data_IF_578288400724
#
_entry.id   IF_578288400724
#
_cell.length_a   1.000
_cell.length_b   1.000
_cell.length_c   1.000
_cell.angle_alpha   90.00
_cell.angle_beta   90.00
_cell.angle_gamma   90.00
#
_symmetry.space_group_name_H-M   'P 1'
#
loop_
_entity.id
_entity.type
_entity.pdbx_description
1 polymer ?
#
# COMPACT_ATOMS: atom_id res chain seq x y z
N UNK A 1 -26.58 12.23 7.99
CA UNK A 1 -25.92 10.90 7.26
C UNK A 1 -25.08 10.55 8.58
N UNK A 2 -25.08 9.00 8.51
CA UNK A 2 -24.19 8.17 9.06
C UNK A 2 -22.47 8.85 9.24
N UNK A 3 -21.70 8.78 10.32
CA UNK A 3 -20.56 8.77 9.78
C UNK A 3 -20.14 7.40 8.52
N UNK A 4 -18.68 8.15 7.98
CA UNK A 4 -17.63 7.07 7.46
C UNK A 4 -17.22 6.19 8.44
N UNK A 5 -16.83 4.77 8.15
CA UNK A 5 -16.23 3.80 8.89
C UNK A 5 -15.26 3.46 8.51
N UNK A 6 -13.70 3.43 9.30
CA UNK A 6 -13.01 3.00 8.79
C UNK A 6 -12.74 1.59 9.47
N UNK A 7 -12.22 0.45 9.10
CA UNK A 7 -11.65 -0.40 10.01
C UNK A 7 -10.63 -0.82 9.36
N UNK A 8 -9.38 -0.66 10.73
CA UNK A 8 -8.15 -1.27 10.32
C UNK A 8 -7.62 -2.45 11.10
N UNK A 9 -7.23 -3.50 10.21
CA UNK A 9 -7.12 -4.74 10.43
C UNK A 9 -5.84 -5.01 10.65
N UNK A 10 -5.26 -4.94 12.06
CA UNK A 10 -4.02 -5.13 12.17
C UNK A 10 -3.51 -3.69 13.08
N UNK A 11 -3.60 -4.17 14.51
CA UNK A 11 -3.53 -2.94 15.60
C UNK A 11 -1.60 -2.42 15.81
N UNK A 12 -0.36 -2.54 14.88
CA UNK A 12 0.40 -2.79 15.36
C UNK A 12 1.14 -1.28 15.21
N UNK A 13 2.15 -1.23 14.24
CA UNK A 13 2.58 -0.23 14.37
C UNK A 13 2.08 0.78 13.52
N UNK A 14 1.92 0.30 12.45
CA UNK A 14 1.32 0.94 10.83
C UNK A 14 -0.32 1.29 11.19
N UNK A 15 -0.96 -0.05 12.00
CA UNK A 15 -2.18 0.26 12.39
C UNK A 15 -2.57 1.77 13.38
N UNK A 16 -1.71 1.70 14.59
CA UNK A 16 -1.95 2.83 15.27
C UNK A 16 -1.44 4.65 14.42
N UNK A 17 -0.84 4.21 13.78
CA UNK A 17 -0.02 5.39 12.58
C UNK A 17 -1.55 5.55 11.65
N UNK A 18 -2.23 4.79 11.19
CA UNK A 18 -3.22 4.87 10.49
C UNK A 18 -4.30 5.36 10.95
N UNK A 19 -4.86 4.82 12.40
CA UNK A 19 -5.99 5.48 13.12
C UNK A 19 -5.67 6.65 13.89
N UNK A 20 -4.58 7.64 13.86
CA UNK A 20 -4.37 8.47 14.14
C UNK A 20 -4.44 9.79 13.10
N UNK A 21 -3.47 9.26 12.31
CA UNK A 21 -3.88 9.90 10.88
C UNK A 21 -5.20 10.06 10.09
N UNK A 22 -6.13 9.01 10.50
CA UNK A 22 -7.27 9.11 9.49
C UNK A 22 -8.41 9.92 10.67
N UNK A 23 -8.24 9.92 12.07
CA UNK A 23 -8.21 10.79 13.34
C UNK A 23 -8.57 12.08 13.07
N UNK A 24 -7.44 12.77 13.29
CA UNK A 24 -6.79 14.16 12.48
C UNK A 24 -7.20 14.91 11.30
N UNK A 25 -7.18 13.62 10.31
CA UNK A 25 -7.98 14.34 9.19
C UNK A 25 -9.76 13.98 9.25
N UNK A 26 -10.06 13.49 10.05
CA UNK A 26 -11.52 13.39 10.30
C UNK A 26 -11.92 12.73 9.46
N UNK A 27 -11.26 11.40 8.94
CA UNK A 27 -11.93 10.86 7.77
C UNK A 27 -13.09 9.74 8.25
N UNK A 28 -13.66 9.91 9.05
CA UNK A 28 -14.27 8.93 9.78
C UNK A 28 -14.16 8.25 11.03
N UNK A 29 -15.33 7.33 11.54
CA UNK A 29 -15.08 6.73 12.78
C UNK A 29 -14.29 5.41 12.51
N UNK A 30 -13.31 5.18 13.42
CA UNK A 30 -12.62 3.91 13.39
C UNK A 30 -12.56 3.05 14.31
N UNK A 31 -12.23 1.92 13.45
CA UNK A 31 -12.10 0.71 14.39
C UNK A 31 -10.99 0.32 14.69
N UNK A 32 -10.31 -0.19 15.37
CA UNK A 32 -8.80 -0.80 15.02
C UNK A 32 -9.17 -2.26 15.74
N UNK A 33 -9.30 -3.27 14.59
CA UNK A 33 -8.82 -4.40 15.15
C UNK A 33 -7.56 -5.56 15.28
N UNK A 34 -7.57 -5.96 16.25
CA UNK A 34 -6.22 -7.03 16.17
C UNK A 34 -6.77 -8.41 17.12
N UNK A 35 -5.85 -9.46 17.26
CA UNK A 35 -6.47 -10.62 17.77
C UNK A 35 -5.56 -10.63 18.92
N UNK A 36 -4.49 -9.50 19.48
CA UNK A 36 -3.79 -9.75 20.56
C UNK A 36 -4.72 -8.50 21.56
N UNK A 37 -4.77 -9.62 22.87
CA UNK A 37 -5.70 -8.88 24.08
C UNK A 37 -5.10 -7.26 24.17
N UNK A 38 -6.27 -6.57 24.32
CA UNK A 38 -5.57 -5.18 24.78
C UNK A 38 -5.09 -4.57 23.81
N UNK A 39 -4.65 -4.91 23.15
CA UNK A 39 -4.01 -4.33 21.86
C UNK A 39 -4.48 -2.92 21.02
N UNK A 40 -5.88 -3.34 20.62
CA UNK A 40 -6.66 -2.48 19.99
C UNK A 40 -7.35 -1.39 20.95
N UNK A 41 -7.76 -2.11 21.82
CA UNK A 41 -8.70 -1.25 22.72
C UNK A 41 -7.45 0.05 23.57
N UNK A 42 -6.07 -0.32 24.15
CA UNK A 42 -5.01 0.41 24.31
C UNK A 42 -5.20 1.54 23.59
N UNK A 43 -4.77 0.99 22.47
CA UNK A 43 -4.45 2.27 21.05
C UNK A 43 -5.80 3.19 21.09
N UNK A 44 -6.73 2.56 21.09
CA UNK A 44 -7.86 3.44 20.53
C UNK A 44 -8.15 4.17 21.62
N UNK A 45 -7.64 3.93 23.08
CA UNK A 45 -7.82 5.05 24.01
C UNK A 45 -7.09 5.91 24.42
N UNK A 46 -5.74 5.53 23.51
CA UNK A 46 -4.39 6.71 23.93
C UNK A 46 -4.38 7.60 22.46
N UNK A 47 -5.43 7.41 21.84
CA UNK A 47 -5.65 8.04 20.24
C UNK A 47 -6.58 9.26 20.68
N UNK A 48 -8.17 8.28 21.26
CA UNK A 48 -9.02 8.88 21.84
C UNK A 48 -8.73 10.05 22.86
N UNK A 49 -7.93 9.80 23.82
CA UNK A 49 -7.12 10.96 24.65
C UNK A 49 -6.08 11.93 23.61
N UNK A 50 -5.95 12.10 22.73
CA UNK A 50 -5.19 12.62 21.95
C UNK A 50 -6.06 13.97 21.09
N UNK A 51 -7.72 13.34 21.33
CA UNK A 51 -8.63 14.34 20.56
C UNK A 51 -8.83 15.54 21.06
N UNK A 52 -8.58 15.62 22.60
CA UNK A 52 -9.39 17.22 22.95
C UNK A 52 -7.91 17.80 22.56
N UNK A 53 -6.93 17.77 22.72
CA UNK A 53 -5.61 18.47 22.35
C UNK A 53 -5.57 18.70 20.38
N UNK A 54 -5.74 17.61 19.80
CA UNK A 54 -5.39 17.91 18.87
C UNK A 54 -7.23 18.66 17.80
N UNK A 55 -7.91 18.89 18.44
CA UNK A 55 -9.01 19.25 17.60
C UNK A 55 -10.05 18.50 17.12
N UNK A 56 -10.19 16.92 17.00
CA UNK A 56 -10.94 16.29 15.91
C UNK A 56 -11.93 15.35 16.78
N UNK A 57 -13.08 14.89 15.78
CA UNK A 57 -14.28 14.33 16.44
C UNK A 57 -14.49 12.94 16.21
N UNK A 58 -13.82 12.52 15.58
CA UNK A 58 -13.57 10.38 15.55
C UNK A 58 -13.45 10.30 16.60
N UNK A 59 -14.45 9.16 16.34
CA UNK A 59 -15.03 8.06 17.64
C UNK A 59 -13.46 7.02 17.24
N UNK A 60 -12.85 6.31 18.60
CA UNK A 60 -12.23 5.24 18.26
C UNK A 60 -12.64 4.38 18.87
N UNK A 61 -12.75 3.49 17.98
CA UNK A 61 -13.02 2.13 19.26
C UNK A 61 -11.69 0.46 18.70
N UNK A 62 -11.56 -0.09 20.00
CA UNK A 62 -10.49 -1.12 19.97
C UNK A 62 -11.90 -2.65 19.64
N UNK A 63 -11.49 -3.36 19.01
CA UNK A 63 -12.03 -4.76 18.50
C UNK A 63 -10.94 -5.91 18.03
N UNK A 64 -11.86 -6.93 19.44
CA UNK A 64 -10.95 -7.90 18.79
C UNK A 64 -12.71 -9.69 18.00
N UNK A 65 -13.30 -9.05 18.08
CA UNK A 65 -14.43 -9.72 17.11
C UNK A 65 -15.06 -8.63 15.66
N UNK A 66 -14.54 -9.46 14.65
CA UNK A 66 -14.50 -9.17 13.38
C UNK A 66 -16.84 -8.81 13.60
N UNK A 67 -17.42 -9.12 13.82
CA UNK A 67 -18.59 -8.31 13.97
C UNK A 67 -18.51 -6.62 14.29
N UNK A 68 -17.74 -6.06 14.90
CA UNK A 68 -17.44 -4.95 15.32
C UNK A 68 -16.73 -3.58 13.96
N UNK A 69 -16.34 -4.90 13.11
CA UNK A 69 -15.95 -3.72 11.54
C UNK A 69 -17.53 -4.05 10.49
N UNK A 70 -18.62 -4.49 10.95
CA UNK A 70 -19.82 -4.95 10.43
C UNK A 70 -19.81 -2.85 9.66
N UNK A 71 -20.49 -3.06 8.69
CA UNK A 71 -20.71 -2.15 7.40
C UNK A 71 -19.38 -0.95 7.29
N UNK A 72 -18.42 -1.55 7.70
CA UNK A 72 -17.14 -0.69 7.50
C UNK A 72 -16.90 -0.10 5.98
N UNK A 73 -16.66 1.08 5.52
CA UNK A 73 -16.79 1.51 4.30
C UNK A 73 -15.48 1.52 3.83
N UNK A 74 -14.86 1.49 4.40
CA UNK A 74 -12.98 1.30 4.41
C UNK A 74 -12.09 -0.07 5.15
N UNK A 75 -11.83 -0.61 4.89
CA UNK A 75 -10.81 -1.93 5.29
C UNK A 75 -9.37 -1.70 4.83
N UNK A 76 -8.63 -1.18 6.11
CA UNK A 76 -6.98 -1.22 5.40
C UNK A 76 -6.42 -2.62 6.40
N UNK A 77 -5.41 -3.34 5.98
CA UNK A 77 -4.73 -4.37 6.34
C UNK A 77 -3.78 -4.70 6.35
N UNK A 78 -3.13 -4.57 7.58
CA UNK A 78 -1.48 -4.42 7.92
C UNK A 78 -1.34 -5.89 9.00
N UNK A 79 -2.46 -6.43 8.82
CA UNK A 79 -2.44 -8.26 9.43
C UNK A 79 -1.54 -8.96 9.17
N UNK A 80 -0.76 -9.53 9.92
CA UNK A 80 0.70 -10.29 9.36
C UNK A 80 1.69 -10.13 10.38
N UNK A 81 2.95 -11.03 9.86
CA UNK A 81 3.94 -10.98 10.44
C UNK A 81 5.01 -10.03 9.57
N UNK A 82 5.74 -9.04 10.43
CA UNK A 82 7.18 -9.13 9.57
C UNK A 82 8.21 -9.91 9.43
N UNK A 83 8.99 -10.31 8.40
CA UNK A 83 10.04 -11.46 8.42
C UNK A 83 11.00 -10.71 9.74
N UNK A 84 11.38 -11.87 10.69
CA UNK A 84 12.21 -12.39 11.77
C UNK A 84 13.40 -13.21 10.88
N UNK A 85 14.71 -12.59 11.76
CA UNK A 85 16.11 -12.92 11.56
C UNK A 85 15.94 -14.50 11.71
N UNK A 86 16.37 -15.57 10.83
CA UNK A 86 16.38 -16.99 10.46
C UNK A 86 14.67 -17.61 10.02
N UNK A 87 13.79 -16.90 9.89
CA UNK A 87 12.78 -16.71 9.35
C UNK A 87 12.93 -17.02 7.23
N UNK A 88 12.96 -18.30 6.73
CA UNK A 88 12.98 -18.31 5.30
C UNK A 88 11.29 -17.38 4.91
N UNK A 89 11.55 -17.28 3.54
CA UNK A 89 10.78 -16.33 2.85
C UNK A 89 8.99 -17.44 2.81
N UNK A 90 9.08 -18.65 2.70
CA UNK A 90 8.14 -19.59 2.38
C UNK A 90 7.79 -19.76 3.95
N UNK A 91 8.20 -19.60 5.14
CA UNK A 91 7.86 -19.44 6.01
C UNK A 91 6.59 -18.49 6.22
N UNK A 92 7.24 -16.65 5.69
CA UNK A 92 6.50 -15.87 5.86
C UNK A 92 5.31 -15.56 5.35
N UNK A 93 5.73 -16.30 3.78
CA UNK A 93 4.47 -16.34 2.90
C UNK A 93 3.31 -17.09 3.65
N UNK A 94 3.71 -18.27 4.19
CA UNK A 94 3.07 -19.66 4.93
C UNK A 94 1.85 -18.73 6.08
N UNK A 95 2.71 -18.63 6.64
CA UNK A 95 2.08 -17.47 8.24
C UNK A 95 0.96 -15.99 7.46
N UNK A 96 1.53 -15.29 6.84
CA UNK A 96 0.66 -14.31 6.24
C UNK A 96 -0.70 -14.67 5.26
N UNK A 97 -0.41 -15.71 4.13
CA UNK A 97 -1.67 -16.38 4.19
C UNK A 97 -2.23 -17.04 4.68
N UNK A 98 -2.23 -17.65 5.69
CA UNK A 98 -3.17 -17.86 6.35
C UNK A 98 -3.94 -17.14 7.28
N UNK A 99 -2.89 -15.50 7.79
CA UNK A 99 -3.77 -14.22 8.31
C UNK A 99 -4.96 -13.90 7.01
N UNK A 100 -4.23 -13.70 5.69
CA UNK A 100 -5.17 -13.44 4.63
C UNK A 100 -6.54 -14.06 4.18
N UNK A 101 -6.20 -15.27 4.67
CA UNK A 101 -7.46 -16.55 4.64
C UNK A 101 -8.34 -15.55 5.97
N UNK A 102 -8.04 -15.94 7.01
CA UNK A 102 -8.99 -15.44 8.60
C UNK A 102 -9.67 -13.95 7.86
N UNK A 103 -8.77 -12.96 7.65
CA UNK A 103 -8.88 -11.66 7.31
C UNK A 103 -9.88 -11.54 5.92
N UNK A 104 -9.65 -12.36 5.13
CA UNK A 104 -10.65 -11.67 3.93
C UNK A 104 -12.03 -12.52 4.13
N UNK A 105 -12.36 -14.19 4.63
CA UNK A 105 -13.08 -14.53 5.06
C UNK A 105 -14.37 -13.39 6.36
N UNK A 106 -13.28 -12.96 6.91
CA UNK A 106 -14.21 -12.27 8.26
C UNK A 106 -14.30 -10.53 7.45
N UNK A 107 -14.11 -10.13 6.37
CA UNK A 107 -14.39 -8.77 5.65
C UNK A 107 -15.52 -9.62 4.60
N UNK A 108 -15.77 -10.49 4.07
CA UNK A 108 -16.27 -11.09 3.49
C UNK A 108 -17.87 -11.04 4.09
N UNK A 109 -17.92 -11.30 5.57
CA UNK A 109 -18.73 -11.58 6.21
C UNK A 109 -19.60 -10.64 6.57
N UNK A 110 -18.90 -9.58 7.00
CA UNK A 110 -19.32 -8.72 8.01
C UNK A 110 -18.82 -7.41 7.23
N UNK A 111 -17.95 -7.13 6.15
CA UNK A 111 -18.19 -5.47 5.40
C UNK A 111 -17.51 -5.99 4.15
N UNK A 112 -18.87 -6.74 3.59
CA UNK A 112 -18.86 -6.70 2.09
C UNK A 112 -18.72 -5.95 0.66
N UNK A 113 -19.01 -4.64 1.40
CA UNK A 113 -19.23 -3.38 0.62
C UNK A 113 -18.20 -2.79 0.69
N UNK A 114 -16.87 -2.66 1.78
CA UNK A 114 -15.82 -2.03 2.02
C UNK A 114 -15.05 -2.13 0.54
N UNK A 115 -14.17 -0.61 0.54
CA UNK A 115 -13.29 -1.16 -0.08
C UNK A 115 -11.95 -1.42 0.71
N UNK A 116 -11.33 -2.21 -0.15
CA UNK A 116 -10.01 -2.78 1.21
C UNK A 116 -8.60 -2.17 0.42
N UNK A 117 -7.55 -1.97 1.41
CA UNK A 117 -6.57 -1.61 1.15
C UNK A 117 -5.57 -2.83 1.91
N UNK A 118 -4.71 -3.48 1.29
CA UNK A 118 -3.81 -4.18 1.66
C UNK A 118 -2.61 -3.66 2.07
N UNK A 119 -1.34 -3.75 2.92
CA UNK A 119 -0.24 -3.13 3.57
C UNK A 119 0.40 -4.59 3.58
N UNK A 120 0.32 -5.88 4.04
CA UNK A 120 0.54 -6.70 4.48
C UNK A 120 1.81 -7.39 3.10
N UNK A 121 2.84 -7.60 3.70
CA UNK A 121 4.09 -8.20 2.82
C UNK A 121 4.15 -10.19 3.04
N UNK A 122 4.48 -10.41 1.99
CA UNK A 122 4.68 -9.91 0.58
C UNK A 122 3.56 -9.14 -0.17
N UNK A 123 3.40 -7.71 -0.86
CA UNK A 123 2.22 -7.27 -0.83
C UNK A 123 1.57 -7.90 -2.19
N UNK A 124 1.76 -8.28 -3.68
CA UNK A 124 1.52 -8.28 -4.47
C UNK A 124 0.38 -9.92 -4.20
N UNK A 125 1.49 -11.16 -4.09
CA UNK A 125 1.02 -11.97 -3.54
C UNK A 125 -0.56 -11.95 -2.55
N UNK A 126 -0.26 -11.33 -1.60
CA UNK A 126 -1.02 -11.06 -0.25
C UNK A 126 -2.38 -10.10 -0.33
N UNK A 127 -2.17 -9.55 -1.48
CA UNK A 127 -3.68 -8.70 -2.01
C UNK A 127 -4.39 -9.09 -3.07
N UNK A 128 -4.08 -10.76 -3.54
CA UNK A 128 -4.24 -11.16 -4.89
C UNK A 128 -4.76 -12.67 -3.75
N UNK A 129 -4.35 -12.73 -2.93
CA UNK A 129 -4.88 -13.87 -1.90
C UNK A 129 -5.99 -13.29 -1.04
N UNK A 130 -5.77 -12.24 -0.52
CA UNK A 130 -7.03 -11.58 0.12
C UNK A 130 -8.69 -11.30 -0.51
N UNK A 131 -7.98 -10.72 -2.21
CA UNK A 131 -9.25 -10.68 -2.93
C UNK A 131 -9.67 -12.26 -3.10
N UNK A 132 -9.07 -13.00 -3.20
CA UNK A 132 -9.64 -14.59 -3.41
C UNK A 132 -10.10 -15.03 -2.50
N UNK A 133 -9.61 -15.12 -1.40
CA UNK A 133 -10.68 -15.56 0.32
C UNK A 133 -11.86 -14.31 0.47
N UNK A 134 -11.74 -13.16 0.14
CA UNK A 134 -12.98 -12.75 0.47
C UNK A 134 -13.94 -12.78 -0.63
N UNK A 135 -13.42 -12.81 -2.04
CA UNK A 135 -14.31 -12.75 -2.95
C UNK A 135 -15.25 -11.72 -3.63
N UNK A 136 -14.74 -10.45 -3.17
CA UNK A 136 -14.65 -9.21 -2.94
C UNK A 136 -14.27 -8.80 -4.62
N UNK A 137 -15.22 -7.98 -5.48
CA UNK A 137 -14.64 -7.22 -6.75
C UNK A 137 -13.42 -7.14 -6.90
N UNK A 138 -12.80 -7.22 -7.68
CA UNK A 138 -11.11 -6.96 -7.63
C UNK A 138 -11.25 -5.12 -7.86
N UNK A 139 -12.26 -4.51 -8.54
CA UNK A 139 -12.18 -2.79 -8.18
C UNK A 139 -12.14 -2.29 -7.04
N UNK A 140 -12.29 -3.16 -5.59
CA UNK A 140 -12.70 -2.76 -4.68
C UNK A 140 -11.24 -3.72 -3.55
N UNK A 141 -10.36 -4.05 -4.01
CA UNK A 141 -9.43 -4.54 -3.31
C UNK A 141 -8.26 -3.79 -4.12
N UNK A 142 -7.26 -3.23 -3.22
CA UNK A 142 -6.14 -3.07 -3.85
C UNK A 142 -4.71 -3.31 -3.09
N UNK A 143 -3.94 -3.17 -3.65
CA UNK A 143 -2.11 -3.19 -2.49
C UNK A 143 -1.57 -1.62 -2.43
N UNK A 144 -1.35 -1.36 -1.32
CA UNK A 144 -0.68 -0.14 -1.11
C UNK A 144 0.90 -0.46 -1.04
N UNK A 145 1.58 -0.17 -2.69
CA UNK A 145 2.74 -0.87 -2.90
C UNK A 145 3.55 0.99 -3.62
N UNK A 146 3.46 0.78 -4.76
CA UNK A 146 3.96 2.37 -5.81
C UNK A 146 3.64 3.39 -5.19
N UNK A 147 2.76 3.60 -4.56
CA UNK A 147 2.62 4.96 -4.30
C UNK A 147 3.49 5.63 -2.35
N UNK A 148 3.54 4.15 -1.68
CA UNK A 148 4.61 4.55 -1.21
C UNK A 148 6.31 4.65 -1.78
N UNK A 149 6.87 3.94 -2.57
CA UNK A 149 7.96 3.65 -3.12
C UNK A 149 8.43 4.98 -3.85
N UNK A 150 7.28 5.67 -5.12
CA UNK A 150 7.09 6.66 -5.18
C UNK A 150 7.32 7.91 -4.37
N UNK A 151 6.47 7.55 -3.31
CA UNK A 151 6.87 8.41 -2.18
C UNK A 151 8.69 8.64 -2.06
N UNK A 152 9.38 7.95 -1.98
CA UNK A 152 10.75 7.81 -1.31
C UNK A 152 11.22 8.11 -2.53
N UNK A 153 11.10 7.86 -3.79
CA UNK A 153 11.58 8.44 -4.58
C UNK A 153 11.72 10.15 -5.06
N UNK A 154 10.53 10.47 -4.88
CA UNK A 154 10.15 11.86 -4.44
C UNK A 154 10.80 12.63 -3.76
N UNK A 155 11.08 11.97 -2.38
CA UNK A 155 11.85 12.43 -1.50
C UNK A 155 12.95 12.84 -1.87
N UNK A 156 13.54 11.71 -2.51
CA UNK A 156 15.23 11.51 -2.70
C UNK A 156 15.96 12.95 -3.95
N UNK A 157 14.34 13.05 -5.00
CA UNK A 157 14.81 13.82 -5.76
C UNK A 157 14.46 15.16 -5.30
N UNK A 158 13.37 15.22 -4.46
CA UNK A 158 13.63 16.80 -3.55
C UNK A 158 14.82 16.87 -3.45
N UNK A 159 15.35 16.25 -2.33
CA UNK A 159 16.88 16.22 -1.64
C UNK A 159 18.12 16.67 -2.70
N UNK A 160 18.25 15.98 -3.73
CA UNK A 160 18.89 16.40 -4.70
C UNK A 160 18.95 17.37 -5.67
N UNK A 161 17.87 18.14 -6.04
CA UNK A 161 17.38 19.25 -6.57
C UNK A 161 17.27 20.30 -5.72
N UNK A 162 17.38 20.20 -4.26
CA UNK A 162 17.44 21.12 -3.13
C UNK A 162 15.87 22.08 -3.44
N UNK A 163 14.61 21.84 -3.88
CA UNK A 163 13.11 21.68 -3.83
C UNK A 163 12.02 21.35 -3.02
N UNK A 164 11.05 21.46 -2.83
CA UNK A 164 10.08 21.41 -2.35
C UNK A 164 9.71 19.85 -2.97
N UNK A 165 9.24 18.63 -1.99
CA UNK A 165 8.64 17.61 -2.01
C UNK A 165 7.19 17.84 -2.85
N UNK A 166 6.83 18.82 -2.58
CA UNK A 166 5.32 19.29 -3.37
C UNK A 166 5.57 19.27 -5.02
N UNK A 167 6.73 19.73 -5.43
CA UNK A 167 7.43 19.87 -6.68
C UNK A 167 7.79 18.88 -7.59
N UNK A 168 7.90 17.65 -6.86
CA UNK A 168 8.18 16.38 -7.61
C UNK A 168 7.14 15.27 -7.92
N UNK A 169 6.98 15.27 -8.74
CA UNK A 169 5.92 13.82 -9.18
C UNK A 169 7.07 12.86 -9.71
N UNK A 170 6.55 11.75 -9.16
CA UNK A 170 7.31 10.37 -9.50
C UNK A 170 6.26 8.84 -9.56
N UNK A 171 6.49 8.42 -10.38
CA UNK A 171 6.25 7.07 -10.73
C UNK A 171 7.01 5.72 -10.24
N UNK A 172 6.69 4.81 -9.61
CA UNK A 172 7.55 3.53 -9.41
C UNK A 172 6.35 2.49 -9.13
N UNK A 173 6.18 1.42 -10.24
CA UNK A 173 6.00 0.63 -10.48
C UNK A 173 6.09 -0.66 -10.64
N UNK A 174 5.34 -1.57 -11.03
CA UNK A 174 5.82 -3.41 -10.72
C UNK A 174 5.07 -3.63 -9.40
N UNK A 175 6.44 -4.74 -9.12
CA UNK A 175 5.48 -5.30 -7.66
C UNK A 175 6.64 -4.82 -6.76
N UNK A 176 5.78 -4.91 -5.61
CA UNK A 176 6.64 -4.11 -4.46
C UNK A 176 7.69 -4.70 -4.12
N UNK A 177 9.14 -4.41 -4.23
CA UNK A 177 10.47 -4.78 -3.64
C UNK A 177 11.35 -4.39 -4.70
N UNK A 178 12.48 -5.52 -4.63
CA UNK A 178 13.64 -5.23 -4.97
C UNK A 178 13.20 -5.08 -6.80
N UNK A 179 12.31 -5.98 -7.43
CA UNK A 179 12.23 -5.40 -8.68
C UNK A 179 10.88 -4.43 -9.39
N UNK A 180 10.85 -3.31 -8.12
CA UNK A 180 9.99 -2.33 -8.40
C UNK A 180 10.98 -1.31 -9.19
N UNK A 181 9.73 -0.65 -10.76
CA UNK A 181 10.33 -0.11 -11.83
C UNK A 181 9.67 1.31 -11.31
N UNK A 182 11.01 2.05 -11.01
CA UNK A 182 11.11 3.63 -11.14
C UNK A 182 11.18 4.29 -12.58
N UNK A 183 9.68 4.87 -12.58
CA UNK A 183 10.03 5.40 -14.02
C UNK A 183 10.52 6.61 -14.26
N UNK A 184 11.68 6.75 -14.50
CA UNK A 184 12.39 8.11 -14.88
C UNK A 184 12.23 9.54 -15.60
N UNK A 185 11.24 8.54 -16.73
CA UNK A 185 10.96 9.46 -18.02
C UNK A 185 9.52 10.09 -17.45
N UNK A 186 8.68 9.49 -16.71
CA UNK A 186 7.84 9.72 -16.35
C UNK A 186 7.65 10.28 -14.98
N UNK A 187 8.61 10.81 -14.47
CA UNK A 187 9.27 11.64 -13.14
C UNK A 187 9.42 12.95 -13.82
N UNK A 188 9.33 14.07 -12.47
CA UNK A 188 9.19 15.34 -12.69
C UNK A 188 9.68 16.26 -11.60
N UNK A 189 10.14 17.54 -12.02
CA UNK A 189 10.64 18.83 -10.82
C UNK A 189 9.57 19.19 -11.54
N UNK A 190 8.24 20.43 -10.70
CA UNK A 190 7.32 21.22 -11.51
C UNK A 190 6.95 20.91 -13.02
N UNK A 191 6.69 19.83 -13.52
CA UNK A 191 5.90 19.34 -14.90
C UNK A 191 7.27 19.22 -15.49
N UNK A 192 9.19 19.75 -15.60
CA UNK A 192 10.04 18.90 -16.31
C UNK A 192 11.25 18.12 -15.98
N UNK A 193 10.51 17.11 -16.87
CA UNK A 193 10.96 15.42 -17.18
C UNK A 193 12.32 15.91 -16.82
N UNK A 194 12.91 14.34 -15.86
CA UNK A 194 14.17 13.98 -15.27
C UNK A 194 15.41 14.17 -16.21
N UNK A 195 14.78 13.58 -17.36
CA UNK A 195 15.75 13.76 -18.40
C UNK A 195 15.66 14.93 -19.00
N UNK A 196 15.11 16.26 -19.24
CA UNK A 196 15.43 16.91 -19.44
C UNK A 196 16.55 17.92 -18.16
N UNK A 197 16.00 17.97 -17.26
CA UNK A 197 17.12 18.36 -16.32
C UNK A 197 18.52 17.63 -16.15
N UNK A 198 18.77 16.60 -16.98
CA UNK A 198 20.07 16.17 -16.88
C UNK A 198 20.26 16.85 -17.84
N UNK A 199 19.98 17.06 -19.20
CA UNK A 199 20.30 18.11 -20.32
C UNK A 199 20.65 19.20 -20.16
N UNK A 200 19.94 20.12 -19.12
CA UNK A 200 20.39 21.58 -18.57
C UNK A 200 21.32 21.22 -17.57
N UNK A 201 22.12 20.34 -16.96
CA UNK A 201 23.13 20.16 -16.36
C UNK A 201 22.37 20.31 -14.53
N UNK A 202 21.26 20.45 -14.31
CA UNK A 202 20.92 20.59 -12.76
C UNK A 202 20.83 19.23 -12.26
N UNK A 203 21.06 18.31 -12.82
CA UNK A 203 21.52 16.47 -12.37
C UNK A 203 22.59 16.11 -12.75
N UNK A 204 22.89 14.65 -13.13
CA UNK A 204 23.71 13.82 -14.16
C UNK A 204 22.74 12.87 -14.02
N UNK A 205 23.12 12.06 -15.06
CA UNK A 205 22.30 10.86 -15.00
C UNK A 205 22.55 9.74 -13.96
N UNK A 206 24.35 9.65 -13.89
CA UNK A 206 24.44 8.46 -12.82
C UNK A 206 23.41 9.13 -10.94
N UNK A 207 23.47 10.15 -11.00
CA UNK A 207 22.76 10.66 -9.48
C UNK A 207 21.56 10.06 -9.24
N UNK A 208 20.92 10.15 -11.24
CA UNK A 208 19.32 9.86 -10.54
C UNK A 208 19.37 8.40 -10.54
N UNK A 209 20.43 7.37 -11.02
CA UNK A 209 20.68 6.27 -11.23
C UNK A 209 20.73 5.81 -10.19
N UNK A 210 21.75 6.54 -8.83
CA UNK A 210 22.11 6.21 -7.66
C UNK A 210 20.84 6.55 -6.48
N UNK A 211 19.70 6.92 -7.20
CA UNK A 211 18.67 7.69 -6.58
C UNK A 211 17.73 6.18 -6.56
N UNK A 212 17.39 6.41 -7.69
CA UNK A 212 16.64 5.04 -8.46
C UNK A 212 17.22 3.56 -7.62
N UNK A 213 18.31 3.29 -7.23
CA UNK A 213 18.54 2.12 -6.69
C UNK A 213 18.72 2.37 -4.53
N UNK A 214 18.71 3.62 -4.66
CA UNK A 214 18.26 3.92 -3.10
C UNK A 214 16.77 3.54 -2.62
N UNK A 215 16.00 3.99 -4.01
CA UNK A 215 14.31 3.95 -3.80
C UNK A 215 14.16 2.44 -3.83
N UNK A 216 14.53 1.57 -4.45
CA UNK A 216 14.75 0.02 -4.33
C UNK A 216 15.19 -0.61 -3.04
N UNK A 217 16.04 -0.08 -2.48
CA UNK A 217 16.43 -0.51 -1.30
C UNK A 217 15.74 0.31 -0.07
N UNK A 218 15.04 1.31 -0.57
CA UNK A 218 14.99 2.12 1.16
C UNK A 218 14.10 1.49 1.91
N UNK A 219 13.21 0.24 1.74
CA UNK A 219 12.74 -0.08 3.22
C UNK A 219 13.65 -0.95 3.85
N UNK A 220 14.66 -1.29 3.37
CA UNK A 220 16.05 -2.16 4.21
C UNK A 220 16.91 -1.37 4.46
N UNK A 221 17.10 -0.07 3.85
CA UNK A 221 17.55 1.31 4.91
C UNK A 221 17.00 1.37 5.72
N UNK A 222 15.82 1.69 6.23
CA UNK A 222 15.20 2.33 7.21
C UNK A 222 15.09 0.36 7.95
N UNK A 223 14.97 -0.52 7.97
CA UNK A 223 14.93 -1.31 8.83
C UNK A 223 16.43 -1.96 9.49
N UNK A 224 17.54 -0.99 8.53
CA UNK A 224 18.98 -1.22 9.03
C UNK A 224 19.16 -0.27 10.18
N UNK A 225 18.08 1.00 9.94
CA UNK A 225 18.57 2.57 11.05
C UNK A 225 17.60 1.66 12.18
N UNK A 226 16.84 1.53 11.97
CA UNK A 226 15.95 0.57 13.43
C UNK A 226 16.18 -0.31 14.29
N UNK A 227 16.85 -1.37 13.65
CA UNK A 227 17.59 -2.48 14.34
C UNK A 227 16.04 -3.29 14.39
N UNK A 228 14.71 -2.64 15.06
CA UNK A 228 13.73 -3.77 15.32
C UNK A 228 12.83 -2.93 14.48
N UNK A 229 11.77 -4.22 14.11
CA UNK A 229 10.42 -3.31 12.97
C UNK A 229 11.27 -3.22 11.83
N UNK A 230 10.32 -2.51 11.02
CA UNK A 230 10.05 -1.61 9.54
C UNK A 230 9.51 -0.20 9.62
N UNK A 231 9.33 0.22 8.79
CA UNK A 231 8.96 1.67 8.16
C UNK A 231 7.34 1.65 8.83
N UNK A 232 6.80 2.35 8.95
CA UNK A 232 5.49 2.27 9.51
C UNK A 232 5.03 3.85 9.29
N UNK A 233 4.94 4.74 9.02
CA UNK A 233 4.91 6.50 9.12
C UNK A 233 4.49 6.32 7.40
N UNK A 234 5.55 6.31 6.72
CA UNK A 234 5.23 6.72 5.57
C UNK A 234 3.59 5.60 4.51
N UNK A 235 4.16 4.44 5.01
CA UNK A 235 3.24 3.15 4.62
C UNK A 235 1.53 3.19 5.28
N UNK A 236 1.65 3.88 6.38
CA UNK A 236 0.36 4.78 7.32
C UNK A 236 0.24 5.88 6.21
N UNK A 237 0.73 7.19 5.75
CA UNK A 237 0.39 8.27 4.97
C UNK A 237 -0.11 7.68 3.39
N UNK A 238 0.47 6.78 3.28
CA UNK A 238 0.16 6.59 1.99
C UNK A 238 -0.75 5.52 1.67
N UNK A 239 -1.54 4.79 2.65
CA UNK A 239 -2.53 4.18 2.64
C UNK A 239 -3.81 4.87 2.94
N UNK A 240 -3.78 5.97 3.91
CA UNK A 240 -4.25 6.81 4.07
C UNK A 240 -4.80 7.86 2.64
N UNK A 241 -3.96 8.40 2.23
CA UNK A 241 -4.01 9.14 0.93
C UNK A 241 -4.86 7.86 -0.10
N UNK A 242 -4.60 7.10 -0.10
CA UNK A 242 -5.34 5.85 -0.99
C UNK A 242 -7.37 6.02 -0.30
N UNK A 243 -7.54 5.90 0.70
CA UNK A 243 -8.46 6.00 1.48
C UNK A 243 -9.05 7.14 1.49
N UNK A 244 -8.59 8.09 1.19
CA UNK A 244 -9.08 9.95 1.31
C UNK A 244 -9.65 9.90 -0.34
N UNK A 245 -8.92 9.51 -1.46
CA UNK A 245 -9.07 9.26 -2.68
C UNK A 245 -10.54 8.57 -2.80
N UNK A 246 -10.68 7.63 -2.21
CA UNK A 246 -11.75 6.72 -2.44
C UNK A 246 -13.16 7.66 -1.73
N UNK A 247 -12.56 7.82 -0.44
CA UNK A 247 -13.68 8.27 0.48
C UNK A 247 -14.44 9.82 0.20
N UNK A 248 -13.71 11.04 -0.08
CA UNK A 248 -13.90 11.98 -0.85
C UNK A 248 -14.16 11.93 -2.10
N UNK A 249 -13.97 10.97 -3.08
CA UNK A 249 -14.25 10.71 -4.99
C UNK A 249 -13.38 11.67 -5.06
N UNK A 250 -11.80 11.82 -4.47
CA UNK A 250 -11.07 12.50 -5.60
C UNK A 250 -10.33 12.02 -7.17
N UNK A 251 -10.82 11.17 -7.75
CA UNK A 251 -10.23 10.73 -8.76
C UNK A 251 -8.22 10.84 -9.12
N UNK A 252 -8.11 10.57 -7.95
CA UNK A 252 -6.13 10.50 -7.59
C UNK A 252 -5.60 9.79 -8.46
N UNK A 253 -4.70 10.17 -9.42
CA UNK A 253 -3.96 9.08 -10.02
C UNK A 253 -3.12 8.51 -9.24
N UNK A 254 -3.09 7.04 -8.68
CA UNK A 254 -2.05 6.58 -7.81
C UNK A 254 -1.36 5.99 -8.32
N UNK A 255 -0.02 5.30 -8.10
CA UNK A 255 0.11 4.00 -8.36
C UNK A 255 0.15 3.23 -7.24
N UNK A 256 -0.61 1.93 -7.55
CA UNK A 256 -1.36 0.65 -6.78
C UNK A 256 -0.69 -0.44 -7.22
N UNK A 257 -0.76 -1.32 -6.35
CA UNK A 257 -1.21 -2.92 -6.75
C UNK A 257 -2.32 -3.24 -7.15
N UNK A 258 -3.24 -3.39 -8.39
CA UNK A 258 -4.60 -3.66 -8.98
C UNK A 258 -4.15 -4.87 -10.02
N UNK A 259 -5.89 -5.30 -9.84
CA UNK A 259 -5.64 -6.26 -10.65
C UNK A 259 -6.09 -6.35 -12.34
N UNK A 260 -4.84 -6.98 -13.04
CA UNK A 260 -5.15 -6.56 -14.05
C UNK A 260 -5.71 -7.26 -15.32
N UNK A 261 -6.20 -7.34 -16.09
CA UNK A 261 -7.06 -8.36 -17.10
C UNK A 261 -7.17 -7.99 -18.48
N UNK A 262 -5.57 -7.78 -18.51
CA UNK A 262 -4.92 -7.43 -19.50
C UNK A 262 -4.25 -6.15 -20.26
N UNK A 263 -4.29 -5.17 -19.21
CA UNK A 263 -3.60 -4.38 -19.64
C UNK A 263 -2.11 -4.06 -19.31
N UNK A 264 -1.13 -3.93 -19.89
CA UNK A 264 0.66 -3.95 -19.98
C UNK A 264 0.53 -5.55 -20.54
N UNK A 265 -0.09 -6.49 -21.28
CA UNK A 265 -0.13 -7.46 -21.86
C UNK A 265 -0.13 -8.30 -20.33
N UNK A 266 -0.61 -8.45 -19.59
CA UNK A 266 -1.06 -8.74 -18.24
C UNK A 266 -2.40 -9.44 -17.78
N UNK A 267 -2.62 -10.87 -17.30
CA UNK A 267 -3.99 -11.27 -16.85
C UNK A 267 -4.00 -11.90 -15.97
N UNK A 268 -5.11 -11.55 -14.60
CA UNK A 268 -5.67 -12.52 -13.38
C UNK A 268 -3.98 -12.43 -12.40
N UNK A 269 -3.78 -10.87 -12.46
CA UNK A 269 -2.40 -10.76 -11.57
C UNK A 269 -2.36 -8.66 -10.75
N UNK A 270 -2.04 -9.14 -9.43
CA UNK A 270 -1.88 -7.83 -8.97
C UNK A 270 -0.69 -7.22 -8.97
N UNK A 271 -0.20 -6.33 -9.77
CA UNK A 271 0.93 -5.45 -9.89
C UNK A 271 0.82 -4.17 -9.73
N UNK A 272 1.88 -3.45 -9.64
CA UNK A 272 1.60 -1.62 -9.02
C UNK A 272 1.54 -1.17 -10.59
N UNK A 273 1.01 -0.62 -11.19
CA UNK A 273 0.28 -0.07 -12.12
C UNK A 273 -0.53 1.42 -11.70
N UNK A 274 -0.39 2.69 -12.27
CA UNK A 274 -1.09 3.72 -12.28
C UNK A 274 -2.38 3.57 -12.21
N UNK A 275 -3.62 3.81 -11.38
CA UNK A 275 -4.80 3.64 -11.22
C UNK A 275 -5.18 4.89 -10.98
N UNK A 276 -6.62 5.17 -11.53
CA UNK A 276 -7.80 6.20 -11.07
C UNK A 276 -8.58 5.67 -9.59
N UNK A 277 -8.40 6.31 -8.38
CA UNK A 277 -8.71 5.94 -7.32
C UNK A 277 -9.92 7.19 -7.19
N UNK A 278 -11.30 6.28 -6.97
CA UNK A 278 -12.55 7.07 -6.97
C UNK A 278 -13.47 6.40 -6.42
N UNK A 279 -14.77 6.60 -5.80
CA UNK A 279 -15.88 6.38 -5.04
C UNK A 279 -16.27 5.26 -5.16
N UNK A 280 -16.22 4.69 -6.53
CA UNK A 280 -16.44 3.07 -6.98
C UNK A 280 -15.15 2.23 -6.87
N UNK A 281 -13.80 2.89 -6.39
CA UNK A 281 -12.73 1.77 -5.79
C UNK A 281 -11.73 2.48 -7.29
N UNK A 282 -11.28 1.10 -7.69
CA UNK A 282 -10.39 1.31 -9.19
C UNK A 282 -11.46 1.96 -10.71
N UNK A 283 -11.42 3.02 -10.53
CA UNK A 283 -12.33 3.44 -11.70
C UNK A 283 -11.59 2.97 -13.13
N UNK A 284 -10.28 3.10 -13.23
CA UNK A 284 -9.60 2.86 -14.23
C UNK A 284 -7.95 3.11 -14.05
N UNK A 285 -7.51 1.99 -15.05
CA UNK A 285 -6.09 1.40 -15.21
C UNK A 285 -5.70 2.32 -16.17
N UNK A 286 -4.32 3.48 -16.01
CA UNK A 286 -3.80 4.50 -16.81
C UNK A 286 -2.75 3.49 -17.56
N UNK A 287 -2.31 3.37 -18.75
CA UNK A 287 -2.03 2.42 -19.15
C UNK A 287 -0.70 3.39 -19.90
N UNK A 288 0.72 3.86 -19.20
CA UNK A 288 1.72 4.32 -20.23
C UNK A 288 2.63 3.30 -20.90
N UNK A 289 2.94 4.04 -21.87
CA UNK A 289 3.98 4.03 -23.04
C UNK A 289 5.46 3.37 -22.26
N UNK A 290 5.72 2.64 -22.53
CA UNK A 290 7.22 1.65 -22.14
C UNK A 290 7.98 1.96 -23.26
N UNK A 291 9.54 2.08 -22.66
CA UNK A 291 10.51 1.95 -23.81
C UNK A 291 11.09 0.71 -23.36
N UNK A 292 11.37 0.08 -24.45
CA UNK A 292 11.97 -1.32 -24.25
C UNK A 292 12.96 -1.82 -23.02
N UNK A 293 13.69 -1.04 -22.31
CA UNK A 293 14.18 -1.09 -21.17
C UNK A 293 12.84 -0.91 -19.78
N UNK A 294 12.27 -0.19 -19.74
CA UNK A 294 11.32 -0.20 -18.79
C UNK A 294 10.24 -1.24 -19.01
N UNK A 295 10.31 -1.73 -20.37
CA UNK A 295 9.07 -3.43 -20.53
C UNK A 295 9.59 -4.21 -19.91
N UNK A 296 10.90 -4.35 -20.09
CA UNK A 296 12.00 -5.77 -19.81
C UNK A 296 11.94 -5.61 -18.20
N UNK A 297 12.13 -4.71 -17.47
CA UNK A 297 11.91 -4.73 -16.21
C UNK A 297 10.69 -4.77 -15.60
N UNK A 298 10.12 -4.07 -16.41
CA UNK A 298 8.26 -4.35 -15.96
C UNK A 298 8.14 -5.49 -15.89
N UNK A 299 8.47 -6.95 -17.01
CA UNK A 299 7.68 -8.08 -17.56
C UNK A 299 8.84 -8.86 -16.32
N UNK A 300 9.91 -8.66 -15.92
CA UNK A 300 10.88 -9.14 -14.92
C UNK A 300 10.15 -9.03 -13.68
N UNK A 301 9.32 -8.23 -13.25
CA UNK A 301 8.98 -7.90 -11.84
C UNK A 301 7.61 -8.24 -11.96
N UNK A 302 6.71 -8.63 -12.88
CA UNK A 302 5.48 -9.23 -12.93
C UNK A 302 5.83 -10.80 -13.16
N UNK A 303 6.77 -11.43 -13.87
CA UNK A 303 7.47 -12.87 -13.27
C UNK A 303 7.50 -13.19 -11.97
N UNK A 304 8.87 -12.15 -11.33
CA UNK A 304 8.75 -12.29 -9.81
C UNK A 304 7.07 -12.42 -8.72
N UNK A 305 6.08 -11.86 -9.49
CA UNK A 305 4.89 -12.10 -8.77
C UNK A 305 3.87 -13.13 -9.21
N UNK A 306 4.70 -13.97 -10.37
CA UNK A 306 4.16 -15.02 -10.53
C UNK A 306 4.25 -16.13 -9.56
N UNK A 307 5.37 -16.32 -9.48
CA UNK A 307 6.24 -16.93 -8.73
C UNK A 307 5.92 -16.81 -7.25
N UNK A 308 5.64 -15.50 -6.86
CA UNK A 308 4.87 -15.81 -5.03
C UNK A 308 3.92 -16.32 -5.40
N UNK A 309 2.64 -15.91 -6.33
CA UNK A 309 1.23 -16.71 -6.84
C UNK A 309 1.35 -18.40 -6.78
N UNK A 310 2.80 -18.52 -7.25
CA UNK A 310 2.63 -20.24 -7.60
C UNK A 310 2.74 -20.57 -6.30
N UNK A 311 3.82 -19.70 -5.79
CA UNK A 311 4.09 -20.77 -4.00
C UNK A 311 2.93 -20.88 -3.02
N UNK A 312 1.79 -19.31 -3.03
CA UNK A 312 0.73 -19.43 -2.83
C UNK A 312 -0.33 -20.65 -2.42
N UNK A 313 -0.68 -21.11 -3.93
CA UNK A 313 -1.11 -22.26 -5.05
C UNK A 313 -0.47 -23.65 -4.11
N UNK A 314 0.74 -23.28 -4.15
CA UNK A 314 1.29 -25.00 -3.32
C UNK A 314 0.76 -24.36 -2.00
N UNK A 315 0.76 -23.55 -1.06
CA UNK A 315 0.67 -23.57 0.71
C UNK A 315 -1.06 -23.85 0.31
N UNK A 316 -1.71 -23.37 -0.31
CA UNK A 316 -3.43 -23.30 -0.17
C UNK A 316 -3.85 -23.94 -1.42
N UNK A 317 -4.56 -24.85 -1.75
CA UNK A 317 -5.10 -25.73 -2.93
C UNK A 317 -6.34 -24.39 -3.35
N UNK A 318 -6.93 -23.81 -2.17
CA UNK A 318 -7.82 -23.52 -2.33
C UNK A 318 -8.05 -21.92 -3.45
N UNK A 319 -7.04 -21.40 -3.66
CA UNK A 319 -6.10 -20.78 -4.64
C UNK A 319 -5.92 -20.60 -5.68
N UNK A 320 -6.06 -22.09 -6.22
CA UNK A 320 -5.59 -22.69 -7.57
C UNK A 320 -7.19 -22.63 -8.52
#
# INVERSE_FOLDING_TARGET
MARTKIALIGSGMIGGTLAHIAAQKELGDIVLFDVAEGLPQGKALDIAQSAPVDGYGSKLKGAQDYKDIAGADVCIVTAGIARKPGMSRDDLLGINLKVMKSVGEGIAKHAPKAFVICITNPLDAMVWALQKFSGLPTKKVVGMAGILDSARFRLFLAEEFNVSVESVTAFVLGGHGDTMVPLVRYSTVAGIPLPDLVKMGWTTAAKIDAIVDRTRKGGGEIVGLLKTGSAYYAPAASAIQMAESYLKNKNMVLPCAAHLTGQYGVKDTYVGVPIVLGENGVERIVEVTFSGEEKAMFDSSVAAVHELMAACRKLDASLG
#
